data_IF_615027171769
#
_entry.id   IF_615027171769
#
_cell.length_a   1.000
_cell.length_b   1.000
_cell.length_c   1.000
_cell.angle_alpha   90.00
_cell.angle_beta   90.00
_cell.angle_gamma   90.00
#
_symmetry.space_group_name_H-M   'P 1'
#
loop_
_entity.id
_entity.type
_entity.pdbx_description
1 polymer ?
#
# COMPACT_ATOMS: atom_id res chain seq x y z
N UNK A 1 5.01 1.15 15.39
CA UNK A 1 4.36 0.33 14.35
C UNK A 1 2.83 0.19 14.06
N UNK A 2 2.13 0.61 14.81
CA UNK A 2 0.58 1.45 14.47
C UNK A 2 0.90 2.74 14.19
N UNK A 3 1.57 3.36 14.25
CA UNK A 3 1.37 4.57 14.00
C UNK A 3 2.33 5.00 12.15
N UNK A 4 3.19 3.76 12.02
CA UNK A 4 3.26 4.01 10.58
C UNK A 4 2.24 3.26 9.81
N UNK A 5 1.42 2.53 10.14
CA UNK A 5 0.73 1.48 9.55
C UNK A 5 -0.65 3.54 9.41
N UNK A 6 -1.51 3.21 10.96
CA UNK A 6 -1.72 4.92 10.34
C UNK A 6 -1.24 6.00 9.48
N UNK A 7 -0.13 6.76 9.71
CA UNK A 7 -0.09 7.21 8.42
C UNK A 7 0.36 6.47 7.13
N UNK A 8 0.78 5.12 6.94
CA UNK A 8 0.25 4.85 5.53
C UNK A 8 -0.99 4.85 4.97
N UNK A 9 -2.03 4.61 5.78
CA UNK A 9 -3.07 4.86 5.01
C UNK A 9 -3.60 6.06 5.17
N UNK A 10 -3.25 6.91 5.82
CA UNK A 10 -3.54 8.40 5.28
C UNK A 10 -2.71 9.15 4.56
N UNK A 11 -1.66 8.76 4.35
CA UNK A 11 -1.17 9.01 2.90
C UNK A 11 -1.35 8.08 1.57
N UNK A 12 -2.20 7.07 1.85
CA UNK A 12 -3.00 6.52 0.52
C UNK A 12 -4.24 7.08 0.33
N UNK A 13 -5.02 7.74 1.70
CA UNK A 13 -6.17 8.75 1.53
C UNK A 13 -5.75 9.96 0.68
N UNK A 14 -4.89 10.75 1.32
CA UNK A 14 -4.22 11.62 0.38
C UNK A 14 -4.15 11.65 -0.88
N UNK A 15 -3.28 10.75 -1.48
CA UNK A 15 -3.28 10.25 -2.74
C UNK A 15 -4.26 9.98 -3.61
N UNK A 16 -5.07 9.25 -3.18
CA UNK A 16 -6.23 9.07 -3.89
C UNK A 16 -6.87 10.12 -4.34
N UNK A 17 -6.97 11.30 -3.22
CA UNK A 17 -7.73 12.43 -3.54
C UNK A 17 -6.81 13.21 -4.75
N UNK A 18 -5.68 12.96 -4.07
CA UNK A 18 -4.55 13.87 -5.18
C UNK A 18 -5.16 13.37 -6.49
N UNK A 19 -4.98 11.94 -6.91
CA UNK A 19 -4.80 11.26 -8.39
C UNK A 19 -6.70 11.49 -9.08
N UNK A 20 -8.02 11.72 -8.15
CA UNK A 20 -9.10 11.46 -8.50
C UNK A 20 -9.60 13.01 -8.17
N UNK A 21 -8.51 14.22 -8.22
CA UNK A 21 -9.01 15.93 -7.61
C UNK A 21 -9.78 16.14 -9.37
N UNK A 22 -9.51 15.63 -10.32
CA UNK A 22 -10.25 16.40 -11.31
C UNK A 22 -11.03 15.11 -12.06
N UNK A 23 -11.75 14.41 -11.27
CA UNK A 23 -12.90 13.34 -11.91
C UNK A 23 -13.80 13.65 -10.81
N UNK A 24 -14.96 13.01 -11.92
CA UNK A 24 -16.48 12.88 -11.52
C UNK A 24 -16.54 12.42 -9.71
N UNK A 25 -16.01 11.23 -9.56
CA UNK A 25 -15.71 11.06 -8.19
C UNK A 25 -14.43 11.20 -7.33
N UNK A 26 -14.02 12.32 -6.46
CA UNK A 26 -12.86 12.81 -5.97
C UNK A 26 -12.33 11.79 -4.65
N UNK A 27 -12.55 10.81 -4.44
CA UNK A 27 -11.84 9.66 -3.12
C UNK A 27 -12.47 10.32 -2.41
N UNK A 28 -13.79 11.13 -1.98
CA UNK A 28 -13.89 11.26 -0.84
C UNK A 28 -15.02 10.28 0.02
N UNK A 29 -14.63 9.65 1.36
CA UNK A 29 -14.78 8.75 2.08
C UNK A 29 -16.56 8.55 2.24
N UNK A 30 -16.78 10.17 2.63
CA UNK A 30 -17.83 10.22 2.49
C UNK A 30 -19.18 10.65 1.63
N UNK A 31 -19.86 10.36 1.36
CA UNK A 31 -20.84 10.79 0.28
C UNK A 31 -21.68 12.32 0.97
N UNK A 32 -21.27 13.70 0.61
CA UNK A 32 -21.94 14.70 1.52
C UNK A 32 -23.53 15.22 1.82
N UNK A 33 -24.21 13.79 0.82
CA UNK A 33 -25.74 14.48 0.14
C UNK A 33 -26.35 13.21 1.40
N UNK A 34 -25.72 11.74 1.22
CA UNK A 34 -26.59 10.82 1.61
C UNK A 34 -26.12 10.49 3.16
N UNK A 35 -24.52 11.02 3.75
CA UNK A 35 -23.95 11.04 4.33
C UNK A 35 -23.32 9.31 5.22
N UNK A 36 -23.78 8.91 3.55
CA UNK A 36 -23.13 7.55 3.85
C UNK A 36 -21.45 7.22 3.52
N UNK A 37 -21.01 6.24 4.17
CA UNK A 37 -19.45 5.53 3.60
C UNK A 37 -19.50 5.32 2.71
N UNK A 38 -19.14 6.25 1.59
CA UNK A 38 -18.79 6.07 -0.25
C UNK A 38 -18.19 4.44 -0.26
N UNK A 39 -17.07 4.33 0.71
CA UNK A 39 -16.15 3.31 0.68
C UNK A 39 -17.41 2.03 0.71
N UNK A 40 -18.62 1.82 1.94
CA UNK A 40 -18.93 0.74 2.07
C UNK A 40 -19.94 -0.26 0.48
N UNK A 41 -20.55 1.12 -0.24
CA UNK A 41 -21.15 1.24 -1.06
C UNK A 41 -20.35 0.86 -2.67
N UNK A 42 -19.36 1.65 -2.97
CA UNK A 42 -18.43 1.20 -3.54
C UNK A 42 -17.58 -0.06 -3.51
N UNK A 43 -17.52 -0.48 -2.58
CA UNK A 43 -16.17 -1.73 -2.18
C UNK A 43 -17.63 -2.66 -2.08
N UNK A 44 -18.65 -2.58 -2.31
CA UNK A 44 -20.10 -3.48 -2.16
C UNK A 44 -19.92 -3.59 -3.92
N UNK A 45 -19.85 -3.06 -4.70
CA UNK A 45 -20.43 -2.84 -5.91
C UNK A 45 -19.09 -3.40 -7.13
N UNK A 46 -17.80 -3.47 -6.41
CA UNK A 46 -16.60 -4.32 -7.00
C UNK A 46 -16.48 -2.49 -8.49
N UNK A 47 -16.12 -2.02 -7.94
CA UNK A 47 -16.08 -0.93 -9.42
C UNK A 47 -14.48 -0.29 -9.78
N UNK A 48 -13.83 0.01 -10.31
CA UNK A 48 -12.67 0.30 -11.03
C UNK A 48 -12.09 1.19 -9.75
N UNK A 49 -12.60 2.12 -9.54
CA UNK A 49 -11.97 3.01 -8.25
C UNK A 49 -12.01 2.29 -7.00
N UNK A 50 -12.72 1.49 -6.33
CA UNK A 50 -12.79 0.59 -5.44
C UNK A 50 -11.42 -0.34 -5.73
N UNK A 51 -11.50 -1.01 -6.74
CA UNK A 51 -9.92 -1.72 -6.89
C UNK A 51 -8.72 -0.51 -6.81
N UNK A 52 -8.91 0.63 -7.51
CA UNK A 52 -7.63 1.84 -6.92
C UNK A 52 -7.27 2.03 -5.23
N UNK A 53 -8.70 2.15 -4.75
CA UNK A 53 -8.21 2.34 -3.16
C UNK A 53 -7.97 0.96 -2.77
N UNK A 54 -8.40 0.22 -2.80
CA UNK A 54 -7.49 -1.22 -2.30
C UNK A 54 -6.11 -1.20 -2.51
N UNK A 55 -5.63 -1.10 -3.97
CA UNK A 55 -4.47 -0.76 -3.89
C UNK A 55 -3.44 0.18 -3.62
N UNK A 56 -4.23 1.36 -3.50
CA UNK A 56 -3.13 2.74 -3.14
C UNK A 56 -3.17 1.98 -1.08
N UNK A 57 -4.21 1.86 -0.56
CA UNK A 57 -4.26 1.62 0.60
C UNK A 57 -3.35 0.41 0.74
N UNK A 58 -3.18 -0.62 0.44
CA UNK A 58 -2.54 -1.67 0.54
C UNK A 58 -0.88 -1.25 -0.08
N UNK A 59 -0.58 -0.81 -0.46
CA UNK A 59 0.60 -0.06 -1.28
C UNK A 59 1.39 1.22 0.21
N UNK A 60 0.57 2.33 0.32
CA UNK A 60 0.83 3.35 1.06
C UNK A 60 0.86 2.65 2.67
N UNK A 61 0.39 1.74 3.26
CA UNK A 61 0.72 0.81 4.23
C UNK A 61 2.34 0.60 4.22
N UNK A 62 2.33 -0.42 2.94
CA UNK A 62 3.73 -1.28 3.03
C UNK A 62 4.87 -0.15 2.94
N UNK A 63 4.57 1.09 2.02
CA UNK A 63 5.65 1.88 1.86
C UNK A 63 6.31 2.54 2.97
N UNK A 64 5.18 3.27 3.95
CA UNK A 64 5.33 4.07 5.05
C UNK A 64 5.82 3.01 6.32
N UNK A 65 5.72 1.58 6.50
CA UNK A 65 6.22 1.04 7.11
C UNK A 65 7.41 0.66 6.81
N UNK A 66 7.82 0.50 5.96
CA UNK A 66 9.42 0.58 5.21
C UNK A 66 10.63 1.05 5.48
N UNK A 67 9.61 2.85 4.86
CA UNK A 67 10.80 3.74 5.19
C UNK A 67 10.75 4.38 6.31
N UNK A 68 9.74 4.03 7.53
CA UNK A 68 9.88 4.64 8.95
C UNK A 68 11.04 3.16 9.62
N UNK A 69 11.02 1.96 9.34
CA UNK A 69 11.88 1.36 9.77
C UNK A 69 13.32 1.07 9.10
N UNK A 70 13.07 1.66 8.23
CA UNK A 70 14.44 2.22 7.18
C UNK A 70 15.36 3.18 8.02
N UNK A 71 14.49 4.27 8.63
CA UNK A 71 14.48 5.28 9.55
C UNK A 71 15.09 5.15 10.86
N UNK A 72 14.43 3.84 11.29
CA UNK A 72 14.83 3.59 12.98
C UNK A 72 14.06 4.04 13.64
N UNK A 73 12.89 4.51 12.96
CA UNK A 73 11.40 5.13 14.01
C UNK A 73 10.94 4.08 14.20
N UNK A 74 10.66 2.73 14.77
CA UNK A 74 10.60 1.30 14.98
C UNK A 74 11.46 0.75 15.38
N UNK A 75 11.38 0.49 16.98
CA UNK A 75 12.75 -0.65 17.22
C UNK A 75 12.36 -1.94 16.71
N UNK A 76 11.07 -2.49 16.77
CA UNK A 76 10.63 -3.96 15.76
C UNK A 76 11.48 -4.16 14.45
N UNK A 77 11.70 -3.26 14.28
CA UNK A 77 12.02 -3.62 12.28
C UNK A 77 13.52 -2.62 11.75
N UNK A 78 14.21 -2.78 11.08
CA UNK A 78 15.58 -1.78 11.05
C UNK A 78 15.77 -2.33 9.11
N UNK A 79 16.52 -1.87 8.89
CA UNK A 79 17.20 -2.21 7.41
C UNK A 79 17.14 -3.66 6.77
N UNK A 80 17.09 -4.19 5.58
CA UNK A 80 17.59 -5.38 4.96
C UNK A 80 19.18 -5.50 4.99
N UNK A 81 19.27 -6.33 5.66
CA UNK A 81 20.60 -7.14 5.88
C UNK A 81 21.24 -7.91 4.85
N UNK A 82 20.87 -8.45 3.85
CA UNK A 82 20.87 -8.96 3.00
C UNK A 82 22.25 -8.97 2.10
N UNK A 83 22.07 -7.61 1.58
CA UNK A 83 23.75 -7.27 1.26
C UNK A 83 24.68 -7.18 2.19
N UNK A 84 24.65 -7.06 3.41
CA UNK A 84 25.98 -7.50 4.54
C UNK A 84 25.91 -8.77 4.86
N UNK A 85 25.18 -9.54 4.89
CA UNK A 85 25.26 -11.26 5.23
C UNK A 85 25.88 -11.83 3.87
N UNK A 86 25.72 -11.39 2.43
CA UNK A 86 26.49 -11.49 1.09
C UNK A 86 27.59 -12.12 1.73
N UNK A 87 27.94 -13.55 0.68
CA UNK A 87 29.09 -14.11 1.25
C UNK A 87 30.40 -12.64 -0.03
N UNK A 88 31.74 -12.44 1.38
CA UNK A 88 32.27 -11.42 0.52
C UNK A 88 32.72 -11.72 -1.09
N UNK A 89 33.50 -13.34 -1.02
CA UNK A 89 33.36 -14.22 -2.23
C UNK A 89 33.00 -13.65 -3.66
N UNK A 90 31.68 -13.52 -3.39
CA UNK A 90 30.41 -13.15 -4.41
C UNK A 90 30.31 -11.52 -4.44
N UNK A 91 30.20 -10.48 -3.04
CA UNK A 91 30.55 -9.11 -3.56
C UNK A 91 31.57 -8.36 -4.00
N UNK A 92 32.07 -8.08 -4.53
CA UNK A 92 33.05 -7.22 -5.37
C UNK A 92 32.96 -5.84 -5.08
N UNK A 93 32.22 -4.92 -3.92
CA UNK A 93 31.91 -3.85 -3.20
C UNK A 93 31.48 -4.01 -1.93
N UNK A 94 32.26 -2.58 -1.39
CA UNK A 94 31.94 -2.51 0.34
C UNK A 94 30.14 -1.93 0.27
N UNK A 95 29.05 -2.91 0.93
CA UNK A 95 27.84 -1.98 1.04
C UNK A 95 28.17 -1.20 2.23
N UNK A 96 27.30 -0.41 2.31
CA UNK A 96 27.78 1.17 3.38
C UNK A 96 25.78 1.54 2.99
N UNK A 97 25.21 1.82 4.64
CA UNK A 97 24.42 2.36 4.47
C UNK A 97 22.91 1.63 5.00
N UNK A 98 21.84 1.87 4.69
CA UNK A 98 20.71 1.25 5.01
C UNK A 98 20.05 1.19 3.67
N UNK A 99 19.22 -0.46 3.26
CA UNK A 99 18.44 -0.67 2.20
C UNK A 99 17.32 -0.79 3.32
N UNK A 100 16.11 -0.06 2.58
CA UNK A 100 14.73 -0.64 2.62
C UNK A 100 14.23 -2.30 2.74
N UNK A 101 13.72 -2.60 3.82
CA UNK A 101 13.04 -3.56 4.05
C UNK A 101 11.55 -3.63 3.27
N UNK A 102 11.83 -4.12 2.63
CA UNK A 102 10.13 -4.11 1.68
C UNK A 102 9.64 -5.02 2.23
N UNK A 103 10.10 -5.98 1.82
CA UNK A 103 9.09 -7.44 2.03
C UNK A 103 8.70 -7.17 3.67
N UNK A 104 9.43 -7.09 4.47
CA UNK A 104 9.06 -6.42 5.98
C UNK A 104 7.39 -5.77 5.76
N UNK A 105 7.57 -4.51 5.17
CA UNK A 105 6.43 -3.45 4.92
C UNK A 105 5.10 -4.06 4.19
N UNK A 106 5.68 -5.30 2.92
CA UNK A 106 4.79 -5.91 2.28
C UNK A 106 4.42 -6.52 3.33
N UNK A 107 4.68 -7.69 4.59
CA UNK A 107 4.38 -8.44 5.56
C UNK A 107 3.47 -7.68 5.93
N UNK A 108 3.77 -6.61 6.80
CA UNK A 108 2.77 -5.62 7.64
C UNK A 108 1.65 -5.41 6.68
N UNK A 109 1.81 -5.07 5.88
CA UNK A 109 0.51 -4.50 4.97
C UNK A 109 -0.51 -5.61 4.92
N UNK A 110 0.04 -6.64 4.44
CA UNK A 110 -0.71 -8.45 4.38
C UNK A 110 -1.59 -8.10 5.66
N UNK A 111 -0.46 -8.01 6.55
CA UNK A 111 -1.64 -8.47 7.54
C UNK A 111 -2.41 -7.58 8.42
N UNK A 112 -2.25 -6.23 7.80
CA UNK A 112 -3.25 -4.83 8.17
C UNK A 112 -4.52 -4.49 7.89
N UNK A 113 -3.80 -4.87 6.06
CA UNK A 113 -5.20 -4.43 5.03
C UNK A 113 -5.88 -5.43 4.46
N UNK A 114 -5.45 -6.35 4.69
CA UNK A 114 -6.36 -7.89 4.26
C UNK A 114 -6.77 -8.57 5.22
N UNK A 115 -7.14 -7.84 6.39
CA UNK A 115 -7.60 -8.24 7.88
C UNK A 115 -8.55 -7.94 7.76
N UNK A 116 -9.57 -7.01 6.86
CA UNK A 116 -10.54 -6.97 6.40
C UNK A 116 -11.64 -7.94 5.52
N UNK A 117 -10.96 -8.64 4.93
CA UNK A 117 -11.15 -9.23 4.26
C UNK A 117 -10.76 -11.04 5.00
N UNK A 118 -10.76 -11.17 5.68
CA UNK A 118 -10.38 -12.48 6.67
C UNK A 118 -11.82 -12.63 6.98
N UNK A 119 -12.81 -14.04 6.92
CA UNK A 119 -13.94 -14.50 7.66
C UNK A 119 -15.01 -14.25 6.43
N UNK A 120 -14.62 -13.16 5.48
CA UNK A 120 -15.90 -13.44 4.29
C UNK A 120 -15.82 -14.19 3.80
N UNK A 121 -16.74 -15.67 3.61
CA UNK A 121 -16.44 -16.58 2.57
C UNK A 121 -16.07 -16.35 1.59
N UNK A 122 -15.48 -16.68 0.73
CA UNK A 122 -14.46 -17.04 -0.53
C UNK A 122 -15.39 -16.00 -1.48
N UNK A 123 -15.73 -15.36 -1.47
CA UNK A 123 -16.94 -14.26 -2.34
C UNK A 123 -15.93 -14.04 -3.35
N UNK A 124 -16.45 -14.09 -4.51
CA UNK A 124 -15.46 -13.16 -6.48
C UNK A 124 -15.51 -11.69 -5.30
N UNK A 125 -16.08 -11.04 -4.68
CA UNK A 125 -15.71 -9.95 -4.24
C UNK A 125 -14.11 -10.21 -3.07
N UNK A 126 -14.08 -10.96 -2.29
CA UNK A 126 -13.11 -11.03 -1.56
C UNK A 126 -11.70 -11.56 -2.27
N UNK A 127 -11.77 -12.34 -2.98
CA UNK A 127 -10.79 -12.52 -3.34
C UNK A 127 -10.36 -11.16 -4.61
N UNK A 128 -11.26 -10.57 -5.18
CA UNK A 128 -10.74 -9.24 -6.10
C UNK A 128 -10.50 -8.53 -5.43
N UNK A 129 -10.49 -8.04 -4.13
CA UNK A 129 -9.46 -7.18 -3.28
C UNK A 129 -8.40 -7.55 -2.91
N UNK A 130 -8.63 -8.96 -2.59
CA UNK A 130 -6.95 -9.09 -2.07
C UNK A 130 -6.37 -9.48 -3.26
N UNK A 131 -6.58 -9.23 -4.28
CA UNK A 131 -5.91 -9.54 -5.43
C UNK A 131 -5.75 -7.94 -6.02
N UNK A 132 -6.18 -7.11 -5.89
CA UNK A 132 -6.08 -5.34 -5.91
C UNK A 132 -4.79 -5.22 -5.05
N UNK A 133 -5.01 -5.32 -3.62
CA UNK A 133 -4.27 -5.24 -2.40
C UNK A 133 -3.05 -5.84 -2.71
N UNK A 134 -2.76 -7.35 -3.50
CA UNK A 134 -1.20 -8.00 -3.43
C UNK A 134 -1.15 -6.82 -4.92
N UNK A 135 -1.73 -6.56 -5.67
CA UNK A 135 -1.13 -5.69 -7.03
C UNK A 135 -0.74 -4.15 -6.25
N UNK A 136 -0.91 -3.74 -5.82
CA UNK A 136 -0.88 -2.65 -4.73
C UNK A 136 0.48 -2.69 -3.96
N UNK A 137 0.59 -4.17 -3.97
CA UNK A 137 2.24 -4.17 -2.74
C UNK A 137 3.13 -4.34 -3.66
N UNK A 138 2.59 -4.83 -5.04
CA UNK A 138 3.83 -5.30 -5.75
C UNK A 138 4.39 -4.29 -7.01
N UNK A 139 3.50 -2.95 -6.99
CA UNK A 139 4.45 -1.91 -7.80
C UNK A 139 5.06 -1.70 -6.71
N UNK A 140 6.42 -1.27 -7.12
CA UNK A 140 7.57 -0.85 -6.97
C UNK A 140 7.38 0.16 -5.78
N UNK A 141 7.26 -0.12 -4.70
CA UNK A 141 7.85 0.71 -3.52
C UNK A 141 8.26 2.21 -3.74
N UNK A 142 9.84 1.87 -3.89
CA UNK A 142 10.43 3.32 -4.55
C UNK A 142 9.69 4.44 -5.29
N UNK A 143 9.16 3.93 -6.27
CA UNK A 143 8.26 4.82 -7.44
C UNK A 143 6.97 5.00 -6.89
N UNK A 144 6.38 5.35 -5.82
CA UNK A 144 5.41 5.98 -4.81
C UNK A 144 5.85 7.18 -5.34
N UNK A 145 7.11 8.26 -5.30
CA UNK A 145 6.59 9.64 -5.45
C UNK A 145 7.15 9.53 -7.38
N UNK A 146 7.18 8.41 -7.92
CA UNK A 146 7.59 9.13 -9.45
C UNK A 146 6.12 8.62 -10.41
N UNK A 147 5.59 7.01 -10.09
CA UNK A 147 4.54 6.68 -10.81
C UNK A 147 3.30 7.12 -11.04
N UNK A 148 2.78 7.74 -10.09
CA UNK A 148 1.09 7.99 -10.03
C UNK A 148 1.08 9.24 -10.69
N UNK A 149 1.82 10.02 -11.52
CA UNK A 149 1.60 10.23 -13.05
C UNK A 149 0.59 9.51 -14.09
N UNK A 150 1.29 8.34 -14.20
CA UNK A 150 1.32 7.59 -15.06
C UNK A 150 -0.11 5.83 -14.98
N UNK A 151 -0.08 5.92 -14.14
CA UNK A 151 -0.91 4.59 -13.64
C UNK A 151 -2.15 4.02 -14.05
N UNK A 152 -2.61 5.02 -14.74
CA UNK A 152 -4.14 5.04 -15.48
C UNK A 152 -4.51 4.39 -16.38
N UNK A 153 -3.33 3.65 -17.20
CA UNK A 153 -3.38 3.04 -18.17
C UNK A 153 -3.19 1.12 -17.99
N UNK A 154 -2.95 1.20 -16.47
CA UNK A 154 -2.65 -0.44 -16.27
C UNK A 154 -3.67 -1.54 -15.54
N UNK A 155 -4.75 -0.82 -15.19
CA UNK A 155 -6.41 -0.90 -15.34
C UNK A 155 -7.03 -1.45 -16.52
N UNK A 156 -6.78 -1.77 -17.37
CA UNK A 156 -7.95 -1.38 -18.55
C UNK A 156 -7.51 -3.11 -19.07
#
# INVERSE_FOLDING_TARGET
MMESVRYGAQNAYAECQYQFNKRRWNCTLIDPVSLTLISEVMMREGTRESAFVHAVSAAGVAYRVTRDCARGLNERCGCDQSAVNSDPKVRNYDYQGCSDNVQYGIAISREFVDAAERGKNASQRSILNLHNNRAGRQVRIFCYLFLISNYQNLFR
#
